data_IF_444027053119
#
_entry.id   IF_444027053119
#
_cell.length_a   1.000
_cell.length_b   1.000
_cell.length_c   1.000
_cell.angle_alpha   90.00
_cell.angle_beta   90.00
_cell.angle_gamma   90.00
#
_symmetry.space_group_name_H-M   'P 1'
#
loop_
_entity.id
_entity.type
_entity.pdbx_description
1 polymer ?
#
# COMPACT_ATOMS: atom_id res chain seq x y z
N UNK A 1 -62.87 49.56 -13.06
CA UNK A 1 -62.35 47.85 -13.19
C UNK A 1 -60.87 47.86 -13.87
N UNK A 2 -59.72 48.17 -12.67
CA UNK A 2 -58.28 47.59 -13.50
C UNK A 2 -57.41 46.10 -13.01
N UNK A 3 -57.38 45.21 -13.68
CA UNK A 3 -57.12 43.76 -13.72
C UNK A 3 -55.57 44.35 -13.15
N UNK A 4 -55.04 43.92 -12.28
CA UNK A 4 -53.52 43.98 -12.32
C UNK A 4 -53.00 42.11 -12.23
N UNK A 5 -52.45 42.29 -13.14
CA UNK A 5 -51.90 40.96 -13.85
C UNK A 5 -50.24 41.01 -13.04
N UNK A 6 -50.26 40.12 -11.99
CA UNK A 6 -48.20 39.97 -11.32
C UNK A 6 -48.17 38.78 -12.29
N UNK A 7 -47.35 39.07 -12.93
CA UNK A 7 -46.28 37.95 -13.73
C UNK A 7 -44.94 37.53 -13.23
N UNK A 8 -44.83 36.38 -12.39
CA UNK A 8 -44.01 36.46 -11.41
C UNK A 8 -42.07 35.66 -11.93
N UNK A 9 -41.95 37.07 -12.79
CA UNK A 9 -40.39 36.66 -13.81
C UNK A 9 -39.41 36.86 -12.24
N UNK A 10 -38.75 35.36 -12.22
CA UNK A 10 -38.09 35.22 -11.40
C UNK A 10 -37.26 33.76 -11.53
N UNK A 11 -37.01 34.39 -13.73
CA UNK A 11 -35.64 33.53 -14.06
C UNK A 11 -34.44 34.63 -13.56
N UNK A 12 -34.32 34.38 -11.93
CA UNK A 12 -32.74 34.43 -11.77
C UNK A 12 -32.12 33.27 -11.58
N UNK A 13 -31.44 32.70 -12.43
CA UNK A 13 -30.20 31.91 -12.58
C UNK A 13 -29.82 31.47 -11.16
N UNK A 14 -30.68 30.22 -10.57
CA UNK A 14 -29.59 29.75 -9.30
C UNK A 14 -28.41 29.98 -9.68
N UNK A 15 -27.50 30.54 -8.86
CA UNK A 15 -25.95 30.75 -9.23
C UNK A 15 -25.19 29.61 -8.92
N UNK A 16 -25.57 28.52 -7.88
CA UNK A 16 -25.45 27.07 -7.36
C UNK A 16 -25.51 26.02 -8.03
N UNK A 17 -26.20 25.90 -8.73
CA UNK A 17 -26.29 24.37 -9.69
C UNK A 17 -25.34 24.46 -10.74
N UNK A 18 -24.88 25.61 -11.33
CA UNK A 18 -23.65 25.19 -12.31
C UNK A 18 -22.12 25.03 -11.71
N UNK A 19 -21.74 24.61 -10.74
CA UNK A 19 -20.65 24.93 -10.13
C UNK A 19 -19.96 23.10 -9.54
N UNK A 20 -20.58 22.20 -9.50
CA UNK A 20 -20.23 21.11 -8.75
C UNK A 20 -20.08 19.83 -9.73
N UNK A 21 -19.96 20.00 -10.84
CA UNK A 21 -19.52 19.17 -12.02
C UNK A 21 -18.43 19.68 -12.60
N UNK A 22 -17.37 18.76 -12.39
CA UNK A 22 -15.98 18.50 -12.33
C UNK A 22 -14.82 18.28 -11.27
N UNK A 23 -14.93 18.45 -10.12
CA UNK A 23 -14.11 18.07 -8.99
C UNK A 23 -13.82 16.14 -8.86
N UNK A 24 -13.54 16.11 -10.35
CA UNK A 24 -13.45 14.96 -10.96
C UNK A 24 -11.58 14.55 -11.42
N UNK A 25 -11.11 13.97 -10.58
CA UNK A 25 -9.68 13.20 -10.77
C UNK A 25 -8.32 13.78 -9.83
N UNK A 26 -8.52 14.42 -8.74
CA UNK A 26 -7.13 14.85 -8.12
C UNK A 26 -7.06 13.77 -7.29
N UNK A 27 -6.37 12.57 -6.96
CA UNK A 27 -6.27 12.26 -5.47
C UNK A 27 -5.77 13.14 -4.24
N UNK A 28 -6.31 13.48 -3.39
CA UNK A 28 -6.40 14.67 -2.06
C UNK A 28 -4.60 13.83 -1.38
N UNK A 29 -3.92 12.73 -1.93
CA UNK A 29 -2.68 12.72 -1.76
C UNK A 29 -1.36 13.05 -2.54
N UNK A 30 -2.15 13.74 -3.69
CA UNK A 30 -0.96 14.29 -5.27
C UNK A 30 -0.70 15.04 -4.59
N UNK A 31 0.61 14.96 -4.80
CA UNK A 31 1.80 16.15 -3.99
C UNK A 31 2.82 15.97 -5.33
N UNK A 32 3.85 17.24 -5.08
CA UNK A 32 5.35 16.68 -6.01
C UNK A 32 5.91 15.75 -5.30
N UNK A 33 6.06 15.60 -4.23
CA UNK A 33 6.68 14.61 -3.28
C UNK A 33 6.42 13.57 -3.67
N UNK A 34 4.94 13.28 -4.14
CA UNK A 34 3.96 11.78 -4.45
C UNK A 34 5.23 10.65 -5.19
N UNK A 35 4.96 10.01 -4.82
CA UNK A 35 6.40 8.91 -5.39
C UNK A 35 5.52 7.56 -6.11
N UNK A 36 5.01 6.99 -5.11
CA UNK A 36 3.75 6.11 -5.54
C UNK A 36 2.72 5.84 -5.20
N UNK A 37 1.42 5.97 -5.76
CA UNK A 37 0.26 5.75 -5.70
C UNK A 37 -0.33 4.45 -6.37
N UNK A 38 -0.79 3.40 -6.06
CA UNK A 38 -1.43 2.59 -6.66
C UNK A 38 -2.93 2.34 -5.58
N UNK A 39 -3.70 2.30 -6.51
CA UNK A 39 -5.42 2.10 -6.11
C UNK A 39 -5.83 0.97 -7.23
N UNK A 40 -7.14 0.63 -6.48
CA UNK A 40 -7.98 -0.46 -7.12
C UNK A 40 -7.72 -0.43 -8.90
N UNK A 41 -8.15 0.70 -10.08
CA UNK A 41 -8.13 0.76 -11.10
C UNK A 41 -6.51 0.69 -11.60
N UNK A 42 -5.22 0.71 -11.06
CA UNK A 42 -3.93 0.45 -10.96
C UNK A 42 -3.62 -0.95 -11.22
N UNK A 43 -4.57 -2.38 -10.73
CA UNK A 43 -4.15 -3.31 -10.85
C UNK A 43 -4.45 -3.79 -12.08
N UNK A 44 -5.57 -3.25 -12.66
CA UNK A 44 -6.36 -3.81 -13.93
C UNK A 44 -7.41 -4.80 -13.55
N UNK A 45 -8.08 -5.70 -15.11
CA UNK A 45 -9.15 -6.29 -14.50
C UNK A 45 -8.44 -7.71 -14.18
N UNK A 46 -7.55 -8.04 -14.45
CA UNK A 46 -7.03 -9.45 -14.20
C UNK A 46 -5.58 -9.43 -12.74
N UNK A 47 -5.77 -10.15 -11.93
CA UNK A 47 -4.31 -10.11 -11.36
C UNK A 47 -2.98 -9.90 -12.06
N UNK A 48 -2.05 -9.43 -11.66
CA UNK A 48 -0.92 -9.07 -12.45
C UNK A 48 -0.12 -9.98 -12.27
N UNK A 49 0.35 -10.91 -13.36
CA UNK A 49 1.08 -12.14 -13.71
C UNK A 49 2.75 -11.77 -13.07
N UNK A 50 3.19 -12.90 -12.70
CA UNK A 50 4.77 -12.54 -12.32
C UNK A 50 5.87 -12.49 -12.98
N UNK A 51 6.31 -11.86 -12.79
CA UNK A 51 7.42 -10.78 -13.67
C UNK A 51 6.53 -9.61 -14.22
N UNK A 52 5.44 -9.31 -13.97
CA UNK A 52 4.71 -8.34 -14.41
C UNK A 52 4.61 -7.24 -13.87
N UNK A 53 4.22 -5.75 -14.07
CA UNK A 53 4.17 -4.76 -13.60
C UNK A 53 2.91 -4.49 -12.76
N UNK A 54 2.65 -3.55 -11.56
CA UNK A 54 1.46 -2.55 -11.35
C UNK A 54 2.05 -1.17 -11.64
N UNK A 55 1.13 -0.47 -12.45
CA UNK A 55 0.85 0.66 -12.50
C UNK A 55 0.93 2.02 -12.05
N UNK A 56 2.27 2.42 -11.89
CA UNK A 56 1.87 3.95 -10.72
C UNK A 56 1.06 4.35 -10.99
N UNK A 57 0.39 5.17 -10.66
CA UNK A 57 -0.54 6.63 -11.15
C UNK A 57 0.45 7.47 -11.43
N UNK A 58 1.55 7.80 -10.96
CA UNK A 58 1.98 8.94 -10.49
C UNK A 58 3.67 8.77 -11.35
N UNK A 59 3.18 7.72 -12.60
CA UNK A 59 4.64 7.33 -12.85
C UNK A 59 5.26 7.84 -13.67
N UNK A 60 5.01 9.16 -14.21
CA UNK A 60 5.76 10.22 -14.99
C UNK A 60 6.14 11.49 -13.71
N UNK A 61 5.50 11.75 -12.70
CA UNK A 61 5.73 12.49 -12.23
C UNK A 61 7.03 12.40 -10.52
N UNK A 62 7.32 10.71 -10.50
CA UNK A 62 8.21 10.10 -9.75
C UNK A 62 9.25 9.85 -10.90
N UNK A 63 8.56 9.49 -11.87
CA UNK A 63 9.82 9.12 -12.69
C UNK A 63 11.35 10.60 -12.78
N UNK A 64 10.52 11.73 -12.91
CA UNK A 64 10.94 13.21 -13.01
C UNK A 64 12.12 13.38 -11.63
N UNK A 65 11.10 13.09 -10.96
CA UNK A 65 11.87 13.31 -9.02
C UNK A 65 13.19 12.29 -9.07
N UNK A 66 13.13 10.93 -9.84
CA UNK A 66 14.19 9.86 -9.56
C UNK A 66 14.96 9.72 -10.44
N UNK A 67 15.19 10.60 -11.66
CA UNK A 67 15.69 11.00 -13.07
C UNK A 67 15.65 9.64 -13.56
N UNK A 68 14.57 9.11 -13.79
CA UNK A 68 14.69 8.11 -14.38
C UNK A 68 13.32 7.61 -15.52
N UNK A 69 12.83 6.70 -16.16
CA UNK A 69 11.76 6.32 -17.10
C UNK A 69 10.89 6.22 -16.19
N UNK A 70 9.41 6.68 -16.97
CA UNK A 70 8.38 5.93 -16.17
C UNK A 70 7.88 4.86 -15.65
N UNK A 71 8.56 3.85 -16.68
CA UNK A 71 8.63 2.41 -16.45
C UNK A 71 9.02 2.08 -15.11
N UNK A 72 10.26 2.73 -14.86
CA UNK A 72 10.93 2.53 -13.48
C UNK A 72 10.47 2.91 -11.99
N UNK A 73 9.41 4.24 -12.17
CA UNK A 73 8.71 4.57 -11.42
C UNK A 73 7.38 3.15 -11.30
N UNK A 74 6.92 2.64 -11.65
CA UNK A 74 6.01 1.35 -11.60
C UNK A 74 6.57 0.06 -10.94
N UNK A 75 6.52 -0.67 -10.12
CA UNK A 75 5.76 -1.42 -9.43
C UNK A 75 6.20 -2.92 -10.27
N UNK A 76 7.33 -3.74 -9.42
CA UNK A 76 7.13 -5.09 -10.37
C UNK A 76 6.56 -6.27 -9.46
N UNK A 77 5.94 -7.31 -9.86
CA UNK A 77 5.01 -7.93 -9.74
C UNK A 77 5.85 -9.58 -8.99
N UNK A 78 6.35 -10.20 -7.84
CA UNK A 78 6.83 -11.42 -7.92
C UNK A 78 5.23 -12.39 -7.21
N UNK A 79 5.04 -13.11 -7.71
CA UNK A 79 4.57 -14.08 -7.50
C UNK A 79 5.20 -15.31 -6.90
N UNK A 80 5.08 -15.26 -5.52
CA UNK A 80 5.76 -16.62 -4.53
C UNK A 80 4.77 -17.62 -4.72
N UNK A 81 5.32 -18.98 -5.36
CA UNK A 81 4.61 -20.29 -5.25
C UNK A 81 3.52 -20.88 -5.99
N UNK A 82 3.43 -19.98 -7.00
CA UNK A 82 2.28 -20.03 -8.32
C UNK A 82 1.65 -21.61 -8.51
N UNK A 83 2.55 -22.67 -8.51
CA UNK A 83 2.08 -23.89 -8.17
C UNK A 83 1.71 -24.42 -6.92
N UNK A 84 1.70 -23.54 -5.84
CA UNK A 84 1.18 -24.01 -4.82
C UNK A 84 -0.39 -23.74 -4.52
N UNK A 85 -1.85 -23.34 -5.45
CA UNK A 85 -2.45 -23.41 -5.20
C UNK A 85 -3.05 -21.77 -4.97
N UNK A 86 -1.82 -20.98 -4.77
CA UNK A 86 -2.25 -19.21 -4.12
C UNK A 86 -3.39 -18.77 -5.20
N UNK A 87 -4.62 -18.16 -4.38
CA UNK A 87 -5.68 -17.55 -4.94
C UNK A 87 -5.14 -15.82 -5.29
N UNK A 88 -5.13 -15.77 -6.60
CA UNK A 88 -4.85 -14.55 -6.94
C UNK A 88 -5.95 -13.57 -7.69
N UNK A 89 -6.54 -13.20 -7.79
CA UNK A 89 -8.09 -12.28 -8.30
C UNK A 89 -8.13 -10.67 -7.84
N UNK A 90 -8.88 -9.86 -8.98
CA UNK A 90 -9.59 -8.45 -8.99
C UNK A 90 -10.29 -8.63 -8.43
N UNK A 91 -10.37 -7.86 -6.73
CA UNK A 91 -11.98 -8.01 -6.36
C UNK A 91 -13.18 -6.89 -7.28
N UNK A 92 -14.69 -7.49 -7.31
CA UNK A 92 -15.35 -6.26 -7.66
C UNK A 92 -14.73 -4.77 -7.72
N UNK A 93 -14.05 -4.54 -6.66
CA UNK A 93 -14.42 -3.10 -5.97
C UNK A 93 -12.63 -2.96 -6.99
N UNK A 94 -12.16 -3.63 -7.26
CA UNK A 94 -10.91 -3.92 -8.08
C UNK A 94 -9.23 -3.71 -7.03
N UNK A 95 -9.50 -4.33 -5.48
CA UNK A 95 -8.59 -4.70 -4.82
C UNK A 95 -8.19 -6.03 -5.32
N UNK A 96 -6.96 -5.56 -5.37
CA UNK A 96 -6.29 -7.18 -5.45
C UNK A 96 -5.83 -7.99 -4.23
N UNK A 97 -6.48 -9.05 -4.70
CA UNK A 97 -6.52 -10.66 -3.52
C UNK A 97 -5.74 -11.40 -3.39
N UNK A 98 -4.94 -11.57 -2.33
CA UNK A 98 -4.19 -12.86 -2.10
C UNK A 98 -4.68 -14.18 -1.45
N UNK A 99 -4.89 -14.79 -1.27
CA UNK A 99 -5.27 -15.94 -0.31
C UNK A 99 -4.16 -17.34 -0.72
N UNK A 100 -3.60 -17.55 0.29
CA UNK A 100 -2.44 -18.70 0.04
C UNK A 100 -3.52 -20.02 1.32
N UNK A 101 -3.43 -20.96 0.37
CA UNK A 101 -3.76 -22.43 0.66
C UNK A 101 -3.15 -22.70 1.70
N UNK A 102 -4.15 -23.34 3.15
CA UNK A 102 -3.56 -23.51 4.32
C UNK A 102 -3.06 -24.60 4.44
N UNK A 103 -2.63 -25.76 3.24
CA UNK A 103 -1.76 -26.27 2.64
C UNK A 103 -0.66 -26.13 2.19
N UNK A 104 -0.57 -24.89 1.90
CA UNK A 104 1.49 -24.49 1.19
C UNK A 104 2.37 -25.00 2.12
N UNK A 105 3.36 -24.90 1.67
CA UNK A 105 4.33 -25.34 2.31
C UNK A 105 6.14 -24.57 2.64
N UNK A 106 5.75 -23.68 1.76
CA UNK A 106 6.60 -22.73 1.23
C UNK A 106 6.37 -21.60 1.04
N UNK A 107 7.48 -20.81 0.42
CA UNK A 107 6.94 -19.68 -0.15
C UNK A 107 5.38 -19.32 -1.33
N UNK A 108 4.87 -18.27 -0.70
CA UNK A 108 3.87 -18.39 -0.82
C UNK A 108 2.95 -17.13 -1.03
N UNK A 109 1.95 -16.35 -2.04
CA UNK A 109 1.51 -15.25 -1.96
C UNK A 109 2.17 -14.84 -3.17
N UNK A 110 2.32 -12.55 -3.22
CA UNK A 110 2.88 -11.70 -4.03
C UNK A 110 3.66 -11.11 -3.35
N UNK A 111 4.16 -10.93 -3.82
CA UNK A 111 5.27 -9.29 -3.59
C UNK A 111 4.89 -8.33 -4.75
N UNK A 112 5.25 -6.92 -4.39
CA UNK A 112 4.96 -6.07 -5.25
C UNK A 112 5.95 -5.03 -5.11
N UNK A 113 7.39 -5.17 -5.52
CA UNK A 113 8.35 -4.45 -5.56
C UNK A 113 9.19 -2.96 -6.01
N UNK A 114 9.40 -2.20 -5.55
CA UNK A 114 10.12 -1.34 -6.43
C UNK A 114 11.08 -1.90 -7.49
N UNK A 115 11.10 -1.22 -8.64
CA UNK A 115 12.43 -1.26 -9.13
C UNK A 115 14.11 -0.22 -9.04
N UNK A 116 14.86 -0.94 -9.18
CA UNK A 116 15.89 -0.13 -9.00
C UNK A 116 16.02 1.43 -8.76
N UNK A 117 15.35 2.13 -9.85
CA UNK A 117 16.01 3.78 -9.76
C UNK A 117 15.11 4.50 -8.38
N UNK A 118 13.44 3.70 -8.47
CA UNK A 118 12.75 3.92 -6.99
C UNK A 118 13.59 3.78 -6.07
N UNK A 119 14.05 2.27 -5.73
CA UNK A 119 14.22 2.05 -4.43
C UNK A 119 15.75 2.59 -4.25
N UNK A 120 16.86 2.88 -5.41
CA UNK A 120 17.58 3.51 -4.91
C UNK A 120 17.32 5.47 -4.45
N UNK A 121 16.44 5.56 -5.20
CA UNK A 121 16.21 7.46 -4.60
C UNK A 121 15.96 7.33 -2.76
N UNK A 122 14.69 5.94 -2.91
CA UNK A 122 14.39 6.24 -1.02
C UNK A 122 15.83 5.67 -0.58
N UNK A 123 16.60 4.92 -0.76
CA UNK A 123 17.93 5.10 -0.25
C UNK A 123 18.59 5.78 0.07
N UNK A 124 19.15 6.65 -1.08
CA UNK A 124 20.09 7.62 -1.04
C UNK A 124 20.09 8.70 -0.58
N UNK A 125 18.49 9.31 -1.00
CA UNK A 125 17.89 11.27 -1.32
C UNK A 125 18.27 11.70 0.24
N UNK A 126 18.67 10.68 1.52
CA UNK A 126 18.60 11.38 2.16
C UNK A 126 17.03 12.01 3.43
N UNK A 127 15.81 12.19 2.25
CA UNK A 127 14.63 12.90 3.06
C UNK A 127 13.95 11.88 3.46
N UNK A 128 13.09 12.46 3.95
CA UNK A 128 11.86 12.44 5.12
C UNK A 128 10.78 11.42 3.64
N UNK A 129 10.05 9.84 4.32
CA UNK A 129 9.24 9.36 3.45
C UNK A 129 7.74 8.99 4.37
N UNK A 130 6.52 9.14 4.04
CA UNK A 130 5.44 8.57 4.29
C UNK A 130 5.06 7.07 3.07
N UNK A 131 5.30 6.02 3.99
CA UNK A 131 3.94 4.96 3.42
C UNK A 131 3.02 4.62 4.54
N UNK A 132 2.18 4.53 3.38
CA UNK A 132 0.92 3.98 3.66
C UNK A 132 0.59 2.60 2.68
N UNK A 133 -0.49 1.81 3.72
CA UNK A 133 -1.39 0.87 2.80
C UNK A 133 -3.16 0.78 3.12
N UNK A 134 -3.81 0.71 2.02
CA UNK A 134 -5.22 0.40 2.58
C UNK A 134 -5.15 -1.15 2.57
N UNK A 135 -6.05 -1.96 3.55
CA UNK A 135 -5.82 -3.06 2.83
C UNK A 135 -7.17 -4.07 3.62
N UNK A 136 -8.10 -5.48 3.35
CA UNK A 136 -8.78 -6.08 3.84
C UNK A 136 -7.95 -7.52 4.49
N UNK A 137 -7.95 -7.97 5.00
CA UNK A 137 -7.94 -8.92 6.21
C UNK A 137 -9.13 -9.92 5.98
N UNK A 138 -9.24 -10.67 4.68
CA UNK A 138 -9.83 -11.64 5.06
C UNK A 138 -10.14 -13.26 5.47
N UNK A 139 -8.44 -13.36 5.85
CA UNK A 139 -8.49 -14.29 6.83
C UNK A 139 -7.50 -14.36 7.87
N UNK A 140 -7.36 -14.90 8.69
CA UNK A 140 -6.58 -14.96 9.83
C UNK A 140 -5.21 -16.10 9.36
N UNK A 141 -4.26 -15.82 9.93
CA UNK A 141 -3.43 -16.90 9.90
C UNK A 141 -3.47 -17.39 11.02
N UNK A 142 -3.26 -18.85 11.33
CA UNK A 142 -3.26 -19.36 12.36
C UNK A 142 -2.05 -19.39 13.29
N UNK A 143 -1.72 -18.40 14.13
CA UNK A 143 -0.41 -18.44 14.33
C UNK A 143 -1.07 -18.87 15.85
N UNK A 144 -0.04 -19.58 16.80
CA UNK A 144 -0.16 -19.35 18.44
C UNK A 144 -0.95 -18.31 19.34
N UNK A 145 -1.82 -18.17 20.06
CA UNK A 145 -2.61 -16.47 20.32
C UNK A 145 -1.17 -16.09 20.27
N UNK A 146 -1.14 -14.37 20.09
CA UNK A 146 -0.16 -14.02 20.38
C UNK A 146 1.00 -13.71 19.74
N UNK A 147 1.39 -14.88 18.67
CA UNK A 147 2.08 -15.53 17.75
C UNK A 147 1.40 -14.69 16.50
N UNK A 148 1.88 -13.46 15.67
CA UNK A 148 1.17 -12.62 14.57
C UNK A 148 1.20 -13.47 13.35
N UNK A 149 -0.13 -13.17 12.40
CA UNK A 149 -0.32 -13.51 11.35
C UNK A 149 0.45 -13.20 10.17
N UNK A 150 1.23 -14.22 9.22
CA UNK A 150 2.17 -13.67 8.40
C UNK A 150 1.37 -12.94 7.67
N UNK A 151 2.69 -11.85 7.88
CA UNK A 151 3.12 -10.33 6.86
C UNK A 151 2.57 -9.88 6.14
N UNK A 152 2.21 -7.85 6.25
CA UNK A 152 1.83 -7.07 4.99
C UNK A 152 3.32 -6.33 5.75
N UNK A 153 4.11 -6.26 4.83
CA UNK A 153 5.43 -5.03 4.75
C UNK A 153 4.99 -4.51 4.37
N UNK A 154 5.35 -3.06 4.31
CA UNK A 154 5.77 -1.65 3.51
C UNK A 154 7.27 -1.96 3.26
N UNK A 155 8.12 -2.24 3.62
CA UNK A 155 9.40 -2.41 3.16
C UNK A 155 10.31 -3.79 3.81
N UNK A 156 11.08 -4.65 3.19
CA UNK A 156 11.73 -5.38 3.47
C UNK A 156 12.94 -5.73 2.59
N UNK A 157 14.00 -5.65 3.41
CA UNK A 157 15.34 -5.84 2.84
C UNK A 157 15.80 -7.49 4.11
N UNK A 158 15.76 -8.85 3.21
CA UNK A 158 16.40 -9.38 3.80
C UNK A 158 17.50 -9.81 3.70
N UNK A 159 18.51 -10.23 4.58
CA UNK A 159 19.74 -11.05 4.38
C UNK A 159 20.33 -11.80 5.36
N UNK A 160 19.55 -12.94 5.52
CA UNK A 160 19.85 -14.22 6.49
C UNK A 160 19.68 -13.66 7.70
N UNK A 161 18.79 -13.93 8.61
CA UNK A 161 18.41 -14.32 10.11
C UNK A 161 17.90 -13.02 11.45
N UNK A 162 17.19 -13.24 12.29
CA UNK A 162 16.38 -13.07 13.18
C UNK A 162 16.62 -11.11 13.52
N UNK A 163 15.94 -10.80 12.95
CA UNK A 163 14.80 -9.62 13.84
C UNK A 163 15.64 -8.08 13.31
N UNK A 164 16.89 -7.65 13.40
CA UNK A 164 17.33 -6.55 13.00
C UNK A 164 18.51 -6.50 12.69
N UNK A 165 18.90 -7.42 11.84
CA UNK A 165 20.29 -6.95 10.96
C UNK A 165 19.99 -6.90 9.66
N UNK A 166 20.27 -6.26 8.28
CA UNK A 166 20.02 -5.48 7.05
C UNK A 166 19.00 -5.69 6.69
N UNK A 167 18.51 -4.24 6.64
CA UNK A 167 18.42 -2.99 5.46
C UNK A 167 16.55 -3.06 5.36
N UNK A 168 15.66 -3.39 6.24
CA UNK A 168 14.39 -2.83 6.16
C UNK A 168 13.88 -1.30 6.28
N UNK A 169 13.66 -0.59 5.59
CA UNK A 169 13.33 1.15 5.97
C UNK A 169 12.32 0.89 6.65
N UNK A 170 10.97 0.15 6.62
CA UNK A 170 10.03 0.10 7.16
C UNK A 170 8.99 -1.36 7.37
N UNK A 171 9.19 -2.10 8.45
CA UNK A 171 7.83 -2.98 8.72
C UNK A 171 6.87 -2.27 8.97
N UNK A 172 5.70 -2.88 8.70
CA UNK A 172 4.02 -2.46 8.68
C UNK A 172 3.56 -3.67 9.52
N UNK A 173 4.28 -4.88 9.84
CA UNK A 173 3.62 -6.20 10.58
C UNK A 173 3.28 -5.87 11.86
N UNK A 174 2.98 -7.13 12.27
CA UNK A 174 2.68 -7.22 13.77
C UNK A 174 3.77 -7.03 14.94
N UNK A 175 4.88 -6.99 14.40
CA UNK A 175 6.09 -6.65 15.37
C UNK A 175 6.52 -5.48 14.67
N UNK A 176 6.37 -4.42 14.65
CA UNK A 176 7.03 -3.13 13.58
C UNK A 176 8.18 -3.40 13.68
N UNK A 177 9.23 -3.18 12.89
CA UNK A 177 10.85 -3.21 12.74
C UNK A 177 11.30 -2.19 12.32
N UNK A 178 11.29 -1.33 13.22
CA UNK A 178 11.52 0.12 12.39
C UNK A 178 13.19 0.62 13.16
N UNK A 179 13.80 1.58 11.60
CA UNK A 179 15.23 1.84 11.93
C UNK A 179 15.45 2.24 13.83
N UNK A 180 16.16 1.95 14.55
CA UNK A 180 16.00 2.91 15.59
C UNK A 180 16.28 3.88 15.53
N UNK A 181 15.61 4.98 16.40
CA UNK A 181 15.93 6.51 16.65
C UNK A 181 16.86 6.97 16.79
N UNK A 182 17.34 8.37 15.76
CA UNK A 182 16.60 8.96 14.92
C UNK A 182 15.76 8.94 14.11
N UNK A 183 16.15 7.63 13.08
CA UNK A 183 15.00 7.32 11.94
C UNK A 183 13.80 7.41 11.72
N UNK A 184 12.98 7.79 13.08
CA UNK A 184 11.44 7.58 13.08
C UNK A 184 10.98 9.66 12.89
N UNK A 185 9.94 9.97 12.13
CA UNK A 185 9.73 11.28 11.88
C UNK A 185 8.15 11.57 12.57
N UNK A 186 7.42 10.25 12.14
CA UNK A 186 6.47 10.41 12.88
C UNK A 186 5.79 9.05 13.90
N UNK A 187 4.37 9.13 13.41
CA UNK A 187 3.58 7.95 14.28
C UNK A 187 3.60 6.96 13.35
N UNK A 188 3.64 5.34 14.10
CA UNK A 188 3.26 4.71 13.31
C UNK A 188 1.76 3.43 13.71
N UNK A 189 1.06 3.07 12.71
CA UNK A 189 0.16 2.31 13.00
C UNK A 189 0.05 1.16 12.29
N UNK A 190 0.69 0.35 12.92
CA UNK A 190 1.01 -0.92 12.39
C UNK A 190 -0.33 -1.90 13.08
N UNK A 191 -0.28 -3.29 11.91
CA UNK A 191 -1.13 -3.97 12.77
C UNK A 191 -1.04 -5.09 13.81
N UNK A 192 -1.28 -4.45 14.79
CA UNK A 192 -0.86 -4.68 16.25
C UNK A 192 -1.63 -5.76 16.54
N UNK A 193 -3.07 -6.21 15.79
CA UNK A 193 -4.04 -7.39 16.13
C UNK A 193 -4.10 -8.52 15.12
N UNK A 194 -3.81 -9.53 15.13
CA UNK A 194 -4.27 -10.49 14.09
C UNK A 194 -5.91 -10.51 14.05
N UNK A 195 -6.76 -9.17 13.44
CA UNK A 195 -7.81 -8.96 13.51
C UNK A 195 -8.42 -9.17 11.96
N UNK A 196 -10.04 -9.72 11.65
CA UNK A 196 -10.43 -9.50 10.43
C UNK A 196 -10.88 -8.37 9.83
N UNK A 197 -10.68 -8.01 8.65
CA UNK A 197 -11.88 -6.46 8.04
C UNK A 197 -10.57 -5.46 7.83
N UNK A 198 -10.60 -4.52 7.53
CA UNK A 198 -10.04 -2.85 7.22
C UNK A 198 -9.01 -2.92 8.21
N UNK A 199 -8.27 -2.33 7.56
CA UNK A 199 -6.67 -1.77 8.26
C UNK A 199 -5.94 -0.96 7.44
N UNK A 200 -5.69 0.18 8.38
CA UNK A 200 -4.96 1.36 7.87
C UNK A 200 -3.39 1.08 8.29
N UNK A 201 -2.39 0.63 7.48
CA UNK A 201 -1.29 0.59 8.28
C UNK A 201 0.01 1.96 7.39
N UNK A 202 0.05 2.68 8.25
CA UNK A 202 1.43 3.99 7.74
C UNK A 202 2.54 3.96 8.78
N UNK A 203 3.69 4.35 8.18
CA UNK A 203 4.79 5.19 9.48
C UNK A 203 5.53 6.16 8.42
N UNK A 204 6.26 7.14 9.26
CA UNK A 204 7.03 8.20 8.54
C UNK A 204 8.19 7.98 8.99
N UNK A 205 9.84 8.23 8.26
CA UNK A 205 10.85 7.56 8.50
C UNK A 205 11.43 8.76 7.94
N UNK A 206 12.76 8.72 8.00
CA UNK A 206 13.88 9.76 7.78
C UNK A 206 15.24 9.52 7.45
N UNK A 207 15.77 9.75 6.83
CA UNK A 207 17.72 9.33 6.27
C UNK A 207 17.37 7.85 6.48
N UNK A 208 16.53 7.16 5.63
CA UNK A 208 16.87 5.64 5.08
C UNK A 208 18.19 5.39 4.95
N UNK A 209 19.27 5.75 4.62
CA UNK A 209 20.76 5.90 4.02
C UNK A 209 21.31 5.45 5.41
N UNK A 210 21.23 5.54 6.13
CA UNK A 210 21.82 5.40 8.10
C UNK A 210 20.98 4.49 8.93
N UNK A 211 19.72 4.07 8.25
CA UNK A 211 18.75 2.98 8.86
C UNK A 211 19.57 1.45 7.72
N UNK A 212 20.26 1.75 6.45
CA UNK A 212 20.59 0.67 6.11
C UNK A 212 21.89 0.66 6.40
N UNK A 213 22.46 0.15 7.40
CA UNK A 213 23.87 -0.39 8.17
C UNK A 213 24.13 -1.45 6.98
N UNK A 214 25.07 -1.35 5.82
CA UNK A 214 25.53 -2.66 5.49
C UNK A 214 25.08 -2.50 3.92
N UNK A 215 24.55 -1.72 3.27
CA UNK A 215 24.28 -1.26 1.74
C UNK A 215 24.03 -2.62 0.91
N UNK A 216 23.17 -3.15 1.12
CA UNK A 216 22.62 -4.54 0.30
C UNK A 216 22.28 -3.91 -1.07
N UNK A 217 23.17 -4.64 -2.18
CA UNK A 217 22.94 -3.87 -3.67
C UNK A 217 21.28 -4.15 -3.49
N UNK A 218 20.62 -3.52 -4.66
CA UNK A 218 19.46 -3.74 -5.07
C UNK A 218 19.20 -5.29 -5.50
N UNK A 219 18.51 -5.75 -4.90
CA UNK A 219 17.90 -7.24 -5.79
C UNK A 219 16.39 -7.22 -5.43
N UNK A 220 15.55 -8.32 -6.34
CA UNK A 220 14.26 -8.04 -6.33
C UNK A 220 13.76 -8.46 -4.87
N UNK A 221 14.51 -9.42 -3.90
CA UNK A 221 14.35 -9.82 -2.37
C UNK A 221 14.47 -8.42 -1.53
N UNK A 222 14.83 -7.51 -1.77
CA UNK A 222 15.47 -6.69 -0.98
C UNK A 222 14.91 -5.28 -1.48
N UNK A 223 14.01 -5.22 -2.57
CA UNK A 223 13.48 -3.95 -3.26
C UNK A 223 11.51 -3.82 -2.76
N UNK A 224 11.30 -5.41 -1.84
CA UNK A 224 9.56 -4.98 -1.71
C UNK A 224 9.20 -4.13 -0.90
N UNK A 225 7.94 -3.53 -1.29
CA UNK A 225 6.96 -2.33 -1.35
C UNK A 225 6.18 -3.02 -0.24
N UNK A 226 5.62 -4.17 -1.03
CA UNK A 226 4.27 -4.91 -0.67
C UNK A 226 4.08 -6.53 -0.21
N UNK A 227 3.89 -7.07 0.66
CA UNK A 227 4.08 -8.79 0.82
C UNK A 227 2.69 -8.97 1.10
N UNK A 228 2.18 -9.84 0.56
CA UNK A 228 1.10 -10.56 0.65
C UNK A 228 1.09 -11.78 0.99
N UNK A 229 1.87 -13.11 2.04
CA UNK A 229 2.32 -14.03 2.34
C UNK A 229 3.60 -14.28 2.71
N UNK A 230 3.84 -15.31 3.34
CA UNK A 230 5.40 -16.12 3.84
C UNK A 230 6.27 -15.88 2.62
N UNK A 231 7.35 -15.25 3.12
CA UNK A 231 8.73 -15.48 2.15
C UNK A 231 9.75 -15.71 3.12
N UNK A 232 11.04 -16.13 2.77
CA UNK A 232 12.08 -16.74 2.84
C UNK A 232 11.38 -17.98 3.86
N UNK A 233 10.79 -19.03 3.30
CA UNK A 233 10.47 -20.25 4.52
C UNK A 233 11.96 -21.07 4.71
N UNK A 234 12.85 -20.56 5.15
CA UNK A 234 14.05 -21.51 5.21
C UNK A 234 14.19 -21.26 6.93
N UNK A 235 13.66 -23.20 7.79
CA UNK A 235 13.58 -23.47 8.72
C UNK A 235 12.48 -22.59 10.09
N UNK A 236 11.47 -22.78 9.33
CA UNK A 236 10.19 -23.19 10.75
C UNK A 236 9.23 -23.85 9.84
N UNK A 237 9.44 -25.25 10.25
CA UNK A 237 8.41 -26.54 9.64
C UNK A 237 7.49 -26.35 10.64
N UNK A 238 7.07 -25.02 11.25
CA UNK A 238 6.05 -25.08 12.16
C UNK A 238 4.60 -24.78 11.84
N UNK A 239 4.61 -24.02 10.77
CA UNK A 239 3.15 -23.52 10.32
C UNK A 239 2.64 -24.26 9.17
N UNK A 240 2.28 -25.57 9.39
CA UNK A 240 1.53 -26.00 8.05
C UNK A 240 0.19 -25.32 8.75
N UNK A 241 -1.19 -24.93 7.80
CA UNK A 241 -2.20 -24.51 8.50
C UNK A 241 -2.58 -23.04 8.80
N UNK A 242 -1.36 -22.22 8.71
CA UNK A 242 -1.26 -21.12 8.98
C UNK A 242 -1.40 -19.60 7.89
N UNK A 243 -2.13 -19.87 6.90
CA UNK A 243 -2.06 -18.84 6.10
C UNK A 243 -2.93 -18.21 5.85
N UNK A 244 -2.57 -16.93 6.46
CA UNK A 244 -3.30 -15.55 5.80
C UNK A 244 -4.25 -15.11 4.27
N UNK A 245 -4.94 -14.29 4.21
CA UNK A 245 -5.40 -13.78 2.94
C UNK A 245 -5.72 -12.04 3.36
N UNK A 246 -5.43 -11.43 2.10
CA UNK A 246 -5.73 -10.20 2.60
C UNK A 246 -5.99 -9.67 0.88
N UNK A 247 -7.18 -8.14 0.95
CA UNK A 247 -7.21 -7.50 -0.14
C UNK A 247 -6.09 -6.32 -0.26
N UNK A 248 -5.19 -5.64 -1.11
CA UNK A 248 -5.01 -4.90 -1.19
C UNK A 248 -5.44 -3.59 -1.97
N UNK A 249 -5.89 -2.62 -1.71
CA UNK A 249 -6.79 -1.70 -2.06
C UNK A 249 -6.08 -0.02 -2.70
N UNK A 250 -4.76 -0.25 -1.63
CA UNK A 250 -4.32 1.13 -1.68
C UNK A 250 -2.80 0.84 -1.37
N UNK A 251 -1.41 1.38 -1.84
CA UNK A 251 -0.04 1.53 -1.48
C UNK A 251 0.26 3.06 -1.97
N UNK A 252 0.92 3.49 -0.70
CA UNK A 252 1.48 4.80 -1.05
C UNK A 252 2.36 4.70 -0.56
N UNK A 253 3.70 5.92 -1.42
CA UNK A 253 4.48 6.25 -0.67
C UNK A 253 4.97 8.15 -0.76
N UNK A 254 5.19 8.55 -0.41
CA UNK A 254 5.48 10.13 -0.58
C UNK A 254 6.46 10.26 0.17
N UNK A 255 7.59 11.48 -0.70
CA UNK A 255 8.72 12.14 -0.60
C UNK A 255 8.14 13.55 0.28
N UNK A 256 8.16 13.27 1.79
CA UNK A 256 7.98 14.81 2.87
C UNK A 256 8.36 15.38 1.95
N UNK A 257 9.89 15.54 2.12
CA UNK A 257 10.74 16.63 1.55
C UNK A 257 10.55 17.43 0.70
N UNK A 258 10.44 16.62 -0.25
CA UNK A 258 9.65 17.37 -1.40
C UNK A 258 8.07 17.96 -1.95
N UNK A 259 7.19 16.99 -1.37
CA UNK A 259 6.13 17.75 -0.94
C UNK A 259 5.75 18.96 -0.13
N UNK A 260 6.90 19.21 0.88
CA UNK A 260 6.93 20.13 2.02
C UNK A 260 5.90 20.05 2.69
N UNK A 261 5.55 18.99 3.05
CA UNK A 261 4.07 18.29 3.99
C UNK A 261 5.06 17.40 5.14
N UNK A 262 4.55 17.94 6.66
CA UNK A 262 4.76 16.68 7.47
C UNK A 262 3.93 15.51 7.23
N UNK A 263 4.32 15.23 8.65
CA UNK A 263 3.80 13.59 8.06
C UNK A 263 2.20 13.70 9.24
N UNK A 264 2.30 14.21 9.78
CA UNK A 264 1.13 14.88 10.42
C UNK A 264 -0.37 15.19 9.75
N UNK A 265 0.33 15.89 8.46
CA UNK A 265 -0.70 16.46 7.20
C UNK A 265 -0.83 15.47 6.64
N UNK A 266 -0.04 14.72 5.74
CA UNK A 266 -0.53 13.43 5.01
C UNK A 266 -1.07 12.51 5.82
N UNK A 267 -0.57 12.08 6.92
CA UNK A 267 -1.52 11.12 7.98
C UNK A 267 -3.13 11.68 7.97
N UNK A 268 -3.48 12.48 8.41
CA UNK A 268 -4.47 13.45 8.34
C UNK A 268 -5.30 13.37 6.66
N UNK A 269 -4.86 13.28 5.66
CA UNK A 269 -5.38 13.08 4.57
C UNK A 269 -5.90 11.68 4.52
N UNK A 270 -4.48 10.80 4.50
CA UNK A 270 -4.99 9.67 4.27
C UNK A 270 -5.77 8.66 5.39
N UNK A 271 -6.06 9.64 6.52
CA UNK A 271 -7.10 8.77 7.51
C UNK A 271 -7.93 9.38 6.81
N UNK A 272 -8.74 10.46 6.07
CA UNK A 272 -10.24 10.95 5.17
C UNK A 272 -10.16 10.16 4.49
N UNK A 273 -9.59 9.77 3.50
CA UNK A 273 -9.24 9.02 2.76
C UNK A 273 -9.87 7.48 2.73
N UNK A 274 -8.97 7.18 4.60
CA UNK A 274 -9.50 5.86 4.63
C UNK A 274 -10.98 5.38 5.56
N UNK A 275 -11.47 6.25 6.26
CA UNK A 275 -12.06 6.46 6.79
C UNK A 275 -13.65 6.51 5.43
N UNK A 276 -13.51 7.45 4.59
CA UNK A 276 -14.43 7.21 3.25
C UNK A 276 -14.54 6.20 2.89
N UNK A 277 -13.53 5.29 2.47
CA UNK A 277 -13.21 4.23 1.81
C UNK A 277 -14.12 3.03 2.42
N UNK A 278 -14.02 2.85 3.84
CA UNK A 278 -13.92 1.45 4.68
C UNK A 278 -14.99 2.10 5.67
N UNK A 279 -15.69 3.16 5.86
CA UNK A 279 -16.78 3.72 6.91
C UNK A 279 -17.89 3.46 6.28
N UNK A 280 -18.73 3.77 7.38
CA UNK A 280 -20.31 3.27 7.10
C UNK A 280 -20.43 3.81 5.58
N UNK A 281 -21.10 2.59 4.79
CA UNK A 281 -21.48 3.97 3.17
C UNK A 281 -20.10 3.82 2.36
N UNK A 282 -19.12 3.68 2.95
CA UNK A 282 -17.74 3.39 2.24
C UNK A 282 -17.94 2.66 0.49
N UNK A 283 -16.89 3.22 -0.01
CA UNK A 283 -17.08 2.21 -1.88
C UNK A 283 -16.02 1.45 -1.32
N UNK A 284 -15.50 0.65 -0.77
CA UNK A 284 -14.66 -0.16 -0.29
C UNK A 284 -15.42 -1.40 0.83
N UNK A 285 -16.36 -0.78 1.40
CA UNK A 285 -16.86 -1.55 2.59
C UNK A 285 -17.61 -2.73 1.96
N UNK A 286 -17.97 -3.88 2.41
CA UNK A 286 -18.56 -5.01 1.66
C UNK A 286 -17.95 -5.01 0.18
N UNK A 287 -16.89 -5.02 0.03
CA UNK A 287 -16.20 -5.73 -0.90
C UNK A 287 -16.28 -7.38 -1.03
N UNK A 288 -17.05 -7.91 -2.09
CA UNK A 288 -17.11 -9.34 -2.39
C UNK A 288 -15.76 -10.01 -2.64
N UNK A 289 -15.36 -11.09 -2.52
CA UNK A 289 -14.18 -11.55 -3.18
C UNK A 289 -14.09 -13.57 -2.86
N UNK A 290 -13.92 -14.72 -3.17
CA UNK A 290 -13.32 -15.89 -3.21
C UNK A 290 -12.79 -16.13 -1.86
N UNK A 291 -13.82 -16.89 -1.52
CA UNK A 291 -12.96 -17.44 0.00
C UNK A 291 -11.65 -18.28 -0.21
N UNK A 292 -10.69 -17.48 0.41
CA UNK A 292 -9.36 -17.90 -0.31
C UNK A 292 -9.45 -19.86 0.31
N UNK A 293 -8.55 -20.66 -0.67
CA UNK A 293 -8.68 -22.03 0.08
C UNK A 293 -7.91 -22.53 0.99
#
# INVERSE_FOLDING_TARGET
>A
MASIITQSDSDWPDPYEEGLEYVSLIDALESPGTLVLVTPGGFGSTPPANGGTVTNRFRDQAATLIGATPSDADLSVWSLGASLGVLQEITPKGGLHVGIPVSATGNAGMDLNMKAPLYNYLRTSGHEFYFSAHFFRTRLALTAPGTPGNGSALMSVNAGVTQLASGQLVGMGSVPVMPSPPAIVGKQRGVTTNVLGPVLADAAVKNTSAALTGAVAYDSQNATLWNMGPRNYNAQNSRRGAQGATILYRLVVEDLTVSGRTWEQVDKIDQAIYAREFGTGGTLLADTYTAAP
#
